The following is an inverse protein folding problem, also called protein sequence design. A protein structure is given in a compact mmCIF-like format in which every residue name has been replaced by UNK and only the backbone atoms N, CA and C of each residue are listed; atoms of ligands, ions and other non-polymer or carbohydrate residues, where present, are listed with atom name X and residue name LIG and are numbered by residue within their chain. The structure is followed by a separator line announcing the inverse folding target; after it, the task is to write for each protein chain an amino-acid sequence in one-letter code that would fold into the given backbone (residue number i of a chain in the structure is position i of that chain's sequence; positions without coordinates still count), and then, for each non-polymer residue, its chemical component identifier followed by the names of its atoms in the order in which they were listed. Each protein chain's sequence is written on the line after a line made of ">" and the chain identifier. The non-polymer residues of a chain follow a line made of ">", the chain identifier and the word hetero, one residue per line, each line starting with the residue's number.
data_IF_331565987983
#
_entry.id   IF_331565987983
#
_cell.length_a   1.000
_cell.length_b   1.000
_cell.length_c   1.000
_cell.angle_alpha   90.00
_cell.angle_beta   90.00
_cell.angle_gamma   90.00
#
_symmetry.space_group_name_H-M   'P 1'
#
loop_
_entity.id
_entity.type
_entity.pdbx_description
1 polymer ?
#
# COMPACT_ATOMS: atom_id res chain seq x y z
N UNK A 1 -4.00 -43.69 54.34
CA UNK A 1 -5.43 -42.41 54.18
C UNK A 1 -5.75 -42.41 52.63
N UNK A 2 -6.56 -42.82 52.69
CA UNK A 2 -7.32 -42.48 50.84
C UNK A 2 -8.26 -41.44 50.68
N UNK A 3 -8.02 -40.54 49.45
CA UNK A 3 -9.74 -39.88 50.05
C UNK A 3 -10.21 -40.09 48.86
N UNK A 4 -11.83 -40.48 49.15
CA UNK A 4 -12.55 -40.59 48.77
C UNK A 4 -12.88 -40.14 47.43
N UNK A 5 -12.69 -38.81 47.04
CA UNK A 5 -13.03 -38.55 45.86
C UNK A 5 -11.67 -37.87 45.17
N UNK A 6 -11.63 -37.54 43.89
CA UNK A 6 -10.62 -36.64 43.54
C UNK A 6 -10.45 -35.31 44.01
N UNK A 7 -11.80 -34.40 43.84
CA UNK A 7 -12.45 -33.21 44.52
C UNK A 7 -12.15 -32.99 45.49
N UNK A 8 -12.53 -33.97 46.48
CA UNK A 8 -12.05 -33.85 48.32
C UNK A 8 -10.50 -33.56 48.49
N UNK A 9 -9.42 -34.54 47.62
CA UNK A 9 -7.93 -34.65 47.26
C UNK A 9 -7.51 -33.06 46.60
N UNK A 10 -7.84 -32.63 45.41
CA UNK A 10 -7.53 -31.37 45.14
C UNK A 10 -8.13 -30.58 46.41
N UNK A 11 -9.05 -30.50 46.52
CA UNK A 11 -9.15 -29.65 47.85
C UNK A 11 -8.17 -29.53 49.04
N UNK A 12 -8.01 -31.04 49.39
CA UNK A 12 -7.12 -30.59 50.77
C UNK A 12 -5.37 -30.38 50.03
N UNK A 13 -5.00 -30.78 49.14
CA UNK A 13 -4.06 -29.78 48.82
C UNK A 13 -3.88 -28.81 48.37
N UNK A 14 -4.81 -27.86 47.67
CA UNK A 14 -4.99 -26.63 47.80
C UNK A 14 -4.93 -25.43 49.09
N UNK A 15 -5.83 -26.48 50.10
CA UNK A 15 -5.54 -25.68 51.47
C UNK A 15 -4.06 -25.96 51.64
N UNK A 16 -3.75 -27.27 51.56
CA UNK A 16 -2.35 -27.22 52.65
C UNK A 16 -1.17 -26.48 51.24
N UNK A 17 -1.09 -25.95 50.13
CA UNK A 17 -0.36 -25.33 49.46
C UNK A 17 -0.54 -23.68 50.33
N UNK A 18 -1.93 -23.00 50.06
CA UNK A 18 -2.17 -22.01 51.34
C UNK A 18 -1.97 -21.97 52.41
N UNK A 19 -1.72 -23.04 53.17
CA UNK A 19 -0.80 -22.80 54.52
C UNK A 19 0.61 -22.90 54.29
N UNK A 20 0.82 -23.35 53.51
CA UNK A 20 2.43 -23.61 53.23
C UNK A 20 3.08 -21.84 52.01
N UNK A 21 2.14 -21.21 51.88
CA UNK A 21 2.93 -20.43 50.85
C UNK A 21 3.57 -19.29 51.35
N UNK A 22 3.24 -19.16 52.58
CA UNK A 22 3.60 -18.17 53.87
C UNK A 22 5.27 -18.64 54.34
N UNK A 23 5.32 -20.00 54.35
CA UNK A 23 6.05 -20.68 55.40
C UNK A 23 7.48 -21.13 54.67
N UNK A 24 7.11 -21.37 53.30
CA UNK A 24 7.90 -21.51 52.42
C UNK A 24 8.38 -20.77 51.13
N UNK A 25 9.20 -20.15 50.75
CA UNK A 25 8.85 -18.85 49.77
C UNK A 25 9.37 -20.17 48.65
N UNK A 26 8.81 -20.30 47.54
CA UNK A 26 8.60 -20.54 46.27
C UNK A 26 7.58 -21.89 46.01
N UNK A 27 7.17 -22.58 46.96
CA UNK A 27 5.77 -23.74 47.44
C UNK A 27 4.58 -23.15 46.51
N UNK A 28 4.57 -22.88 45.34
CA UNK A 28 3.49 -22.73 44.12
C UNK A 28 3.60 -24.37 43.66
N UNK A 29 2.90 -24.93 44.52
CA UNK A 29 2.41 -26.62 43.61
C UNK A 29 1.41 -26.33 43.01
N UNK A 30 1.93 -26.67 41.30
CA UNK A 30 1.24 -26.02 40.13
C UNK A 30 -0.19 -27.39 40.25
N UNK A 31 -1.04 -26.35 39.97
CA UNK A 31 -2.60 -27.16 40.45
C UNK A 31 -2.70 -27.50 38.81
N UNK A 32 -3.43 -28.35 38.63
CA UNK A 32 -2.96 -28.75 37.04
C UNK A 32 -4.71 -28.83 36.76
N UNK A 33 -4.50 -27.32 36.26
CA UNK A 33 -5.95 -27.26 35.34
C UNK A 33 -6.81 -27.61 34.49
N UNK A 34 -7.67 -28.48 34.87
CA UNK A 34 -8.68 -28.97 34.04
C UNK A 34 -9.49 -29.53 35.18
N UNK A 35 -10.57 -29.32 34.35
CA UNK A 35 -12.50 -30.01 34.74
C UNK A 35 -13.08 -28.59 34.97
N UNK A 36 -14.10 -29.08 33.88
CA UNK A 36 -15.44 -28.17 33.18
C UNK A 36 -16.68 -28.27 33.71
N UNK A 37 -16.69 -29.07 35.19
CA UNK A 37 -17.96 -29.78 36.15
C UNK A 37 -17.35 -28.45 37.21
N UNK A 38 -17.89 -27.35 37.55
CA UNK A 38 -17.96 -26.57 38.49
C UNK A 38 -18.74 -27.17 39.35
N UNK A 39 -18.52 -27.12 40.59
CA UNK A 39 -19.52 -27.34 41.99
C UNK A 39 -20.18 -26.35 42.39
N UNK A 40 -21.67 -26.35 42.92
CA UNK A 40 -22.46 -25.48 43.31
C UNK A 40 -21.98 -24.85 44.70
N UNK A 41 -21.24 -24.97 45.23
CA UNK A 41 -20.33 -24.26 45.98
C UNK A 41 -19.10 -23.50 45.05
N UNK A 42 -18.53 -24.09 44.66
CA UNK A 42 -17.67 -22.95 43.30
C UNK A 42 -18.80 -21.97 42.52
N UNK A 43 -19.61 -21.92 42.32
CA UNK A 43 -20.41 -21.30 41.17
C UNK A 43 -20.76 -20.21 42.63
N UNK A 44 -21.22 -20.75 44.27
CA UNK A 44 -21.92 -19.28 44.99
C UNK A 44 -20.25 -18.80 45.51
N UNK A 45 -19.11 -19.31 45.35
CA UNK A 45 -17.79 -18.61 45.57
C UNK A 45 -17.95 -17.76 44.71
N UNK A 46 -17.72 -18.59 43.09
CA UNK A 46 -17.25 -16.92 42.24
C UNK A 46 -18.53 -15.74 42.66
N UNK A 47 -19.37 -16.04 42.88
CA UNK A 47 -21.00 -14.91 42.79
C UNK A 47 -20.69 -14.25 44.32
N UNK A 48 -19.97 -14.40 45.13
CA UNK A 48 -19.45 -13.91 46.10
C UNK A 48 -18.44 -12.91 45.87
N UNK A 49 -17.14 -13.80 45.26
CA UNK A 49 -15.86 -12.86 44.81
C UNK A 49 -16.25 -11.54 44.13
N UNK A 50 -17.49 -11.31 43.16
CA UNK A 50 -17.63 -10.64 42.12
C UNK A 50 -18.41 -9.24 42.21
N UNK A 51 -17.94 -8.96 43.44
CA UNK A 51 -18.02 -7.83 44.55
C UNK A 51 -17.13 -7.15 44.57
N UNK A 52 -15.52 -7.27 44.76
CA UNK A 52 -14.73 -7.12 45.08
C UNK A 52 -13.79 -5.88 43.22
N UNK A 53 -14.60 -4.96 42.70
CA UNK A 53 -13.76 -4.00 41.64
C UNK A 53 -12.62 -3.96 41.60
N UNK A 54 -11.97 -4.43 40.70
CA UNK A 54 -10.04 -3.42 40.32
C UNK A 54 -10.05 -5.07 39.51
N UNK A 55 -10.16 -5.13 38.04
CA UNK A 55 -9.26 -5.72 37.27
C UNK A 55 -8.84 -5.21 35.46
N UNK A 56 -10.25 -4.51 35.08
CA UNK A 56 -9.90 -3.95 33.86
C UNK A 56 -8.70 -4.07 33.16
N UNK A 57 -7.61 -3.03 33.67
CA UNK A 57 -5.94 -3.58 33.34
C UNK A 57 -5.07 -4.70 33.15
N UNK A 58 -5.33 -5.51 34.01
CA UNK A 58 -5.08 -6.56 33.76
C UNK A 58 -5.71 -7.68 32.64
N UNK A 59 -6.72 -7.73 32.43
CA UNK A 59 -7.37 -8.02 31.22
C UNK A 59 -6.91 -7.44 29.55
N UNK A 60 -6.72 -6.23 29.59
CA UNK A 60 -5.91 -5.25 28.96
C UNK A 60 -4.99 -5.67 28.15
N UNK A 61 -3.84 -5.96 29.17
CA UNK A 61 -2.51 -6.55 29.29
C UNK A 61 -2.51 -8.00 28.86
N UNK A 62 -2.95 -9.07 29.50
CA UNK A 62 -3.24 -10.22 28.68
C UNK A 62 -3.83 -10.43 27.34
N UNK A 63 -4.81 -9.02 26.81
CA UNK A 63 -5.36 -9.47 25.59
C UNK A 63 -4.19 -8.85 24.67
N UNK A 64 -3.85 -7.94 24.72
CA UNK A 64 -2.46 -7.53 24.32
C UNK A 64 -1.16 -8.71 23.92
N UNK A 65 -0.83 -9.33 24.82
CA UNK A 65 0.28 -10.76 24.67
C UNK A 65 -0.59 -11.85 23.82
N UNK A 66 -2.05 -11.96 23.64
CA UNK A 66 -2.72 -12.79 22.94
C UNK A 66 -2.32 -12.10 22.17
N UNK A 67 -2.65 -11.10 21.54
CA UNK A 67 -2.43 -10.62 20.01
C UNK A 67 -1.07 -10.28 19.57
N UNK A 68 -0.41 -10.38 20.16
CA UNK A 68 1.30 -10.66 20.15
C UNK A 68 1.49 -11.66 19.50
N UNK A 69 1.03 -12.87 20.41
CA UNK A 69 1.32 -14.21 20.00
C UNK A 69 0.16 -14.80 18.68
N UNK A 70 -0.72 -14.60 18.60
CA UNK A 70 -1.41 -14.47 17.30
C UNK A 70 -0.88 -14.10 16.22
N UNK A 71 -0.47 -12.74 16.02
CA UNK A 71 0.71 -12.06 15.17
C UNK A 71 2.26 -13.11 14.54
N UNK A 72 2.70 -13.50 15.95
CA UNK A 72 3.72 -14.37 15.50
C UNK A 72 3.79 -15.70 14.81
N UNK A 73 2.34 -15.92 15.42
CA UNK A 73 2.02 -17.61 15.08
C UNK A 73 1.31 -17.26 13.38
N UNK A 74 0.87 -16.30 12.64
CA UNK A 74 0.41 -16.10 11.95
C UNK A 74 1.71 -15.43 11.02
N UNK A 75 2.98 -15.26 11.66
CA UNK A 75 4.12 -14.93 10.66
C UNK A 75 4.61 -16.15 10.45
N UNK A 76 4.69 -17.06 11.66
CA UNK A 76 5.18 -18.32 11.34
C UNK A 76 4.88 -19.18 10.51
N UNK A 77 2.99 -19.29 10.80
CA UNK A 77 2.57 -19.99 9.57
C UNK A 77 2.41 -19.67 7.85
N UNK A 78 2.83 -18.51 7.70
CA UNK A 78 3.07 -17.81 6.62
C UNK A 78 4.71 -18.00 5.78
N UNK A 79 5.88 -18.56 7.02
CA UNK A 79 6.81 -18.53 6.70
C UNK A 79 6.33 -20.63 6.20
N UNK A 80 6.43 -21.07 6.99
CA UNK A 80 5.88 -22.34 6.84
C UNK A 80 5.01 -22.63 5.48
N UNK A 81 4.25 -22.11 4.87
CA UNK A 81 3.46 -22.47 3.92
C UNK A 81 4.36 -21.47 3.03
N UNK A 82 4.86 -20.35 3.39
CA UNK A 82 6.12 -20.46 1.69
C UNK A 82 7.68 -21.54 1.74
N UNK A 83 8.09 -22.05 2.57
CA UNK A 83 8.91 -23.12 2.47
C UNK A 83 8.24 -24.40 2.32
N UNK A 84 6.52 -24.63 2.14
CA UNK A 84 6.25 -26.02 1.59
C UNK A 84 6.32 -25.42 0.06
N UNK A 85 5.50 -24.36 0.11
CA UNK A 85 5.26 -24.21 -1.53
C UNK A 85 6.17 -23.67 -2.49
N UNK A 86 7.41 -23.30 -1.85
CA UNK A 86 8.88 -22.97 -2.72
C UNK A 86 9.11 -24.38 -3.18
N UNK A 87 9.09 -25.83 -1.73
CA UNK A 87 9.41 -26.85 -1.84
C UNK A 87 8.63 -27.93 -2.88
N UNK A 88 7.59 -27.20 -3.42
CA UNK A 88 6.86 -28.41 -4.29
C UNK A 88 7.50 -28.22 -5.90
N UNK A 89 7.97 -28.87 -6.39
CA UNK A 89 8.23 -28.60 -8.06
C UNK A 89 6.55 -28.38 -8.68
N UNK A 90 5.67 -29.03 -8.67
CA UNK A 90 4.64 -28.82 -9.20
C UNK A 90 3.40 -28.30 -8.15
N UNK A 91 2.95 -27.49 -8.49
CA UNK A 91 2.36 -26.64 -7.80
C UNK A 91 0.59 -27.07 -7.69
N UNK A 92 0.09 -27.36 -6.56
CA UNK A 92 -1.13 -28.07 -6.28
C UNK A 92 -2.19 -26.54 -6.70
N UNK A 93 -3.56 -27.10 -7.20
CA UNK A 93 -4.25 -26.15 -7.84
C UNK A 93 -4.55 -24.64 -6.85
N UNK A 94 -4.77 -25.40 -5.37
CA UNK A 94 -5.19 -23.63 -4.75
C UNK A 94 -3.64 -23.31 -4.54
N UNK A 95 -2.49 -23.73 -4.61
CA UNK A 95 -1.54 -23.27 -4.27
C UNK A 95 -0.87 -22.40 -5.57
N UNK A 96 -1.21 -22.66 -6.69
CA UNK A 96 -1.49 -21.73 -7.95
C UNK A 96 -2.46 -20.43 -8.10
N UNK A 97 -3.38 -20.63 -7.29
CA UNK A 97 -4.73 -19.73 -6.97
C UNK A 97 -3.91 -18.33 -6.40
N UNK A 98 -3.18 -19.12 -4.75
CA UNK A 98 -2.95 -18.07 -4.03
C UNK A 98 -1.18 -17.54 -4.57
N UNK A 99 -0.59 -18.38 -5.83
CA UNK A 99 0.52 -17.46 -6.54
C UNK A 99 0.00 -16.62 -7.29
N UNK A 100 -1.33 -16.61 -8.41
CA UNK A 100 -1.90 -15.61 -9.16
C UNK A 100 -2.31 -14.72 -7.98
N UNK A 101 -2.91 -14.70 -6.83
CA UNK A 101 -3.10 -13.85 -5.93
C UNK A 101 -2.09 -12.72 -5.53
N UNK A 102 -0.68 -13.60 -5.43
CA UNK A 102 -0.17 -12.93 -4.50
C UNK A 102 0.99 -11.88 -6.45
N UNK A 103 1.11 -12.64 -6.91
CA UNK A 103 1.07 -12.12 -8.70
C UNK A 103 0.47 -10.65 -8.45
N UNK A 104 -0.53 -10.73 -8.43
CA UNK A 104 -1.62 -9.30 -8.84
C UNK A 104 -1.13 -8.15 -7.42
N UNK A 105 -1.30 -8.45 -6.61
CA UNK A 105 -0.74 -8.10 -5.65
C UNK A 105 0.34 -7.25 -5.37
N UNK A 106 1.40 -8.04 -6.23
CA UNK A 106 2.90 -7.65 -6.21
C UNK A 106 3.07 -6.54 -7.35
N UNK A 107 2.76 -7.11 -8.33
CA UNK A 107 2.24 -5.82 -9.44
C UNK A 107 1.04 -4.97 -9.35
N UNK A 108 0.18 -4.71 -8.68
CA UNK A 108 -0.44 -3.68 -8.07
C UNK A 108 0.31 -2.58 -6.72
N UNK A 109 1.38 -3.64 -6.20
CA UNK A 109 2.29 -2.36 -5.52
C UNK A 109 3.09 -1.60 -6.17
N UNK A 110 3.78 -2.53 -7.42
CA UNK A 110 5.00 -1.89 -7.69
C UNK A 110 4.37 -0.52 -8.52
N UNK A 111 3.16 -0.80 -9.45
CA UNK A 111 2.81 -0.10 -9.74
C UNK A 111 2.39 1.31 -9.08
N UNK A 112 1.65 0.96 -8.19
CA UNK A 112 1.35 2.37 -7.10
C UNK A 112 2.39 3.01 -7.09
N UNK A 113 3.92 2.69 -6.48
CA UNK A 113 5.12 3.13 -6.33
C UNK A 113 5.72 3.78 -7.58
N UNK A 114 5.36 3.07 -8.91
CA UNK A 114 6.68 3.64 -10.09
C UNK A 114 5.27 4.43 -10.67
N UNK A 115 4.02 4.22 -10.30
CA UNK A 115 3.26 5.60 -10.96
C UNK A 115 2.66 6.88 -10.25
N UNK A 116 2.69 7.92 -10.62
CA UNK A 116 2.39 9.04 -10.30
C UNK A 116 1.29 9.00 -10.46
N UNK A 117 -0.21 8.82 -9.53
CA UNK A 117 -1.08 8.90 -9.21
C UNK A 117 -2.14 9.79 -10.22
N UNK A 118 -1.44 11.24 -10.52
CA UNK A 118 -1.69 12.36 -11.11
C UNK A 118 -1.36 12.23 -12.44
N UNK A 119 -2.43 12.12 -13.30
CA UNK A 119 -2.38 12.02 -14.57
C UNK A 119 -1.86 13.26 -15.49
N UNK A 120 -2.23 14.77 -14.83
CA UNK A 120 -1.84 16.01 -15.37
C UNK A 120 -0.30 15.71 -15.07
N UNK A 121 0.59 15.40 -13.92
CA UNK A 121 1.57 15.35 -13.46
C UNK A 121 2.54 14.89 -14.42
N UNK A 122 1.41 13.00 -14.71
CA UNK A 122 2.26 12.21 -15.50
C UNK A 122 2.71 13.14 -16.66
N UNK A 123 1.87 13.98 -17.38
CA UNK A 123 1.57 14.41 -18.79
C UNK A 123 2.62 15.32 -18.87
N UNK A 124 2.73 15.86 -18.03
CA UNK A 124 4.33 17.38 -17.89
C UNK A 124 5.54 16.76 -17.75
N UNK A 125 5.43 15.49 -16.97
CA UNK A 125 6.54 14.97 -16.82
C UNK A 125 7.06 14.43 -17.89
N UNK A 126 6.31 13.51 -18.54
CA UNK A 126 6.51 12.61 -19.94
C UNK A 126 7.03 13.80 -21.17
N UNK A 127 6.32 14.90 -21.29
CA UNK A 127 6.93 16.13 -22.26
C UNK A 127 7.62 16.36 -21.52
N UNK A 128 8.32 16.61 -20.58
CA UNK A 128 9.77 17.35 -20.01
C UNK A 128 10.66 15.98 -20.41
N UNK A 129 10.38 14.85 -20.27
CA UNK A 129 11.73 13.59 -20.45
C UNK A 129 11.59 13.60 -22.26
N UNK A 130 10.76 14.17 -22.81
CA UNK A 130 10.52 13.82 -24.88
C UNK A 130 11.53 15.32 -24.99
N UNK A 131 10.78 16.62 -24.29
CA UNK A 131 11.80 17.42 -24.57
C UNK A 131 13.18 17.68 -24.54
N UNK A 132 13.99 16.96 -23.10
CA UNK A 132 15.11 16.62 -22.63
C UNK A 132 16.05 15.58 -23.83
N UNK A 133 14.98 14.43 -24.02
CA UNK A 133 15.89 13.29 -24.88
C UNK A 133 15.51 13.91 -26.09
N UNK A 134 15.12 14.97 -26.90
CA UNK A 134 14.78 15.66 -27.84
C UNK A 134 15.98 16.42 -27.85
N UNK A 135 16.58 17.00 -27.24
CA UNK A 135 17.82 18.18 -26.70
C UNK A 135 18.55 17.39 -26.72
N UNK A 136 18.77 16.46 -25.88
CA UNK A 136 20.56 15.86 -25.74
C UNK A 136 20.88 14.92 -27.40
N UNK A 137 19.74 14.47 -27.95
CA UNK A 137 19.86 13.41 -28.99
C UNK A 137 20.06 14.63 -30.35
N UNK A 138 19.35 15.75 -30.47
CA UNK A 138 19.64 16.99 -31.34
C UNK A 138 21.07 17.44 -30.71
N UNK A 139 21.72 17.31 -29.61
CA UNK A 139 23.64 17.72 -29.77
C UNK A 139 24.05 16.76 -29.93
N UNK A 140 23.63 15.36 -30.01
CA UNK A 140 24.58 14.16 -30.20
C UNK A 140 24.29 14.01 -31.34
N UNK A 141 23.07 14.14 -32.14
CA UNK A 141 23.14 13.93 -33.86
C UNK A 141 23.60 15.30 -34.27
N UNK A 142 25.04 14.33 -35.67
CA UNK A 142 25.24 15.31 -36.19
C UNK A 142 24.35 16.36 -36.94
N UNK A 143 23.68 17.31 -37.14
CA UNK A 143 22.90 18.18 -38.23
C UNK A 143 22.83 17.16 -39.76
N UNK A 144 21.22 16.21 -39.65
CA UNK A 144 21.53 15.37 -40.77
C UNK A 144 21.46 17.02 -41.60
N UNK A 145 22.54 16.69 -42.84
CA UNK A 145 22.16 17.59 -43.71
C UNK A 145 20.71 18.22 -44.47
N UNK A 146 20.48 19.15 -44.31
CA UNK A 146 19.27 19.27 -45.12
C UNK A 146 19.55 19.22 -46.66
N UNK A 147 19.76 18.54 -47.40
CA UNK A 147 20.05 18.54 -48.99
C UNK A 147 19.09 19.32 -49.50
N UNK A 148 18.96 20.50 -49.29
CA UNK A 148 18.59 22.20 -49.67
C UNK A 148 18.56 21.61 -51.67
N UNK A 149 18.05 20.91 -52.24
CA UNK A 149 17.36 21.30 -53.27
C UNK A 149 16.79 22.64 -53.66
N UNK A 150 17.19 22.90 -54.50
CA UNK A 150 16.10 24.64 -55.09
C UNK A 150 16.85 25.91 -54.54
N UNK A 151 17.27 26.41 -54.84
CA UNK A 151 17.41 27.51 -56.47
C UNK A 151 17.21 28.75 -55.66
N UNK A 152 18.41 29.88 -56.56
CA UNK A 152 18.17 30.89 -56.19
C UNK A 152 17.37 32.10 -56.27
N UNK A 153 17.21 32.62 -54.63
CA UNK A 153 16.66 34.00 -54.94
C UNK A 153 16.45 34.64 -53.50
N UNK A 154 18.05 34.35 -53.28
CA UNK A 154 17.64 34.85 -51.89
C UNK A 154 17.80 36.50 -51.39
N UNK A 155 17.56 37.48 -51.91
CA UNK A 155 17.58 38.84 -51.85
C UNK A 155 16.73 39.50 -51.51
N UNK A 156 15.31 38.91 -52.04
CA UNK A 156 13.79 39.46 -51.63
C UNK A 156 12.90 38.66 -50.47
N UNK A 157 13.08 37.21 -50.40
CA UNK A 157 12.70 36.66 -48.88
C UNK A 157 12.74 37.00 -48.04
N UNK A 158 13.41 37.81 -47.50
CA UNK A 158 13.48 38.63 -46.09
C UNK A 158 11.86 39.69 -45.79
N UNK A 159 11.82 40.59 -47.16
CA UNK A 159 10.37 41.25 -46.94
C UNK A 159 9.07 40.75 -47.40
N UNK A 160 8.90 39.94 -48.14
CA UNK A 160 7.72 38.67 -47.90
C UNK A 160 7.58 38.18 -46.75
N UNK A 161 8.43 38.25 -46.25
CA UNK A 161 8.34 37.23 -44.99
C UNK A 161 7.98 37.83 -43.50
N UNK A 162 7.87 38.87 -43.39
CA UNK A 162 7.45 39.84 -42.55
C UNK A 162 5.79 40.05 -43.09
N UNK A 163 5.56 41.15 -44.28
CA UNK A 163 4.44 41.02 -44.37
C UNK A 163 3.44 40.02 -44.76
N UNK A 164 3.64 38.90 -44.86
CA UNK A 164 3.19 37.69 -45.04
C UNK A 164 2.87 37.35 -43.54
N UNK A 165 3.66 37.41 -42.77
CA UNK A 165 2.90 37.12 -41.04
C UNK A 165 2.07 38.16 -40.46
N UNK A 166 2.32 39.21 -41.28
CA UNK A 166 1.23 40.09 -40.73
C UNK A 166 0.45 40.02 -41.30
N UNK A 167 -0.40 39.34 -42.55
CA UNK A 167 -1.61 39.18 -43.17
C UNK A 167 -2.07 38.08 -42.46
N UNK A 168 -0.89 36.79 -41.63
CA UNK A 168 -1.70 36.26 -41.26
C UNK A 168 -1.73 35.85 -39.84
N UNK A 169 -1.98 37.18 -39.52
CA UNK A 169 -2.40 37.72 -38.29
C UNK A 169 -0.70 36.65 -36.76
N UNK A 170 0.19 36.31 -37.37
CA UNK A 170 1.15 35.94 -36.68
C UNK A 170 2.46 36.95 -35.73
N UNK A 171 1.88 38.17 -36.58
CA UNK A 171 2.97 39.25 -36.01
C UNK A 171 1.48 40.32 -35.71
N UNK A 172 1.42 40.89 -34.87
CA UNK A 172 0.57 41.91 -34.44
C UNK A 172 1.87 43.57 -34.80
N UNK A 173 0.78 44.39 -35.83
CA UNK A 173 1.50 46.00 -35.85
C UNK A 173 0.43 46.69 -35.13
N UNK A 174 0.97 48.13 -34.37
CA UNK A 174 -0.02 48.94 -33.72
C UNK A 174 -0.65 49.05 -34.54
N UNK A 175 -2.27 49.05 -34.45
CA UNK A 175 -3.19 49.97 -35.45
C UNK A 175 -3.69 48.79 -36.80
N UNK A 176 -3.08 47.63 -36.71
CA UNK A 176 -3.80 46.83 -38.00
C UNK A 176 -4.71 45.59 -37.24
N UNK A 177 -4.28 45.30 -35.90
CA UNK A 177 -5.05 43.61 -35.52
C UNK A 177 -6.25 44.17 -34.73
N UNK A 178 -6.34 45.81 -34.07
CA UNK A 178 -7.05 45.48 -33.06
C UNK A 178 -8.42 46.19 -33.70
N UNK A 179 -9.64 46.06 -33.93
CA UNK A 179 -10.30 46.11 -34.67
C UNK A 179 -10.94 46.30 -36.09
N UNK A 180 -10.02 45.40 -37.02
CA UNK A 180 -10.40 45.19 -38.34
C UNK A 180 -11.82 44.05 -38.10
N UNK A 181 -12.74 44.13 -38.82
CA UNK A 181 -13.33 42.70 -38.76
C UNK A 181 -13.13 41.87 -39.78
N UNK A 182 -13.50 40.72 -39.38
CA UNK A 182 -13.06 39.42 -40.13
C UNK A 182 -13.96 39.40 -41.55
N UNK A 183 -13.20 39.85 -42.48
CA UNK A 183 -13.94 39.82 -43.74
C UNK A 183 -13.93 38.19 -43.92
N UNK A 184 -15.25 37.78 -44.53
CA UNK A 184 -15.48 36.84 -45.49
C UNK A 184 -15.52 36.43 -46.48
N UNK A 185 -15.04 35.19 -47.01
CA UNK A 185 -14.87 34.94 -48.37
C UNK A 185 -15.44 35.16 -49.50
N UNK A 186 -16.91 35.46 -49.03
CA UNK A 186 -18.08 35.51 -49.72
C UNK A 186 -17.95 37.12 -50.18
N UNK A 187 -17.36 38.21 -50.06
CA UNK A 187 -17.78 39.72 -49.94
C UNK A 187 -16.83 40.12 -50.77
N UNK A 188 -15.54 39.45 -51.70
CA UNK A 188 -15.22 40.24 -52.59
C UNK A 188 -15.03 40.03 -53.73
N UNK A 189 -16.28 38.91 -54.45
CA UNK A 189 -16.09 38.44 -55.90
C UNK A 189 -17.09 39.58 -56.12
N UNK A 190 -17.82 40.66 -55.98
CA UNK A 190 -18.80 41.45 -56.04
C UNK A 190 -18.29 42.86 -57.20
N UNK A 191 -17.13 43.01 -57.97
CA UNK A 191 -17.29 44.12 -59.08
C UNK A 191 -16.55 43.51 -60.26
#
# INVERSE_FOLDING_TARGET
>A
MSFASNTSRKLAQSTVAKLFENVLPNSTLAVPADDTHLSSTQLLSRQLNTKVTKSKKKSAKSSQKIKKQMEQDKKFNKMIKYNIIKGHEDHSPEELKYLAKLRRKNINQINNVSNIDDEDILHELDELRSSLLDNELISKQPKKRLRGKYVGETRHAKYQDFDSKIKRGLISYPGLTPGLAPVDYNESDSE
#
